data_IF_497873888061
#
_entry.id   IF_497873888061
#
_cell.length_a   1.000
_cell.length_b   1.000
_cell.length_c   1.000
_cell.angle_alpha   90.00
_cell.angle_beta   90.00
_cell.angle_gamma   90.00
#
_symmetry.space_group_name_H-M   'P 1'
#
loop_
_entity.id
_entity.type
_entity.pdbx_description
1 polymer ?
#
# COMPACT_ATOMS: atom_id res chain seq x y z
N UNK A 1 5.70 36.48 41.72
CA UNK A 1 4.81 35.57 41.74
C UNK A 1 4.44 34.42 40.56
N UNK A 2 3.06 35.67 40.01
CA UNK A 2 2.11 34.82 39.04
C UNK A 2 2.87 35.12 37.72
N UNK A 3 3.94 35.80 36.97
CA UNK A 3 4.55 35.86 35.57
C UNK A 3 5.83 34.41 35.78
N UNK A 4 5.97 34.19 36.89
CA UNK A 4 7.10 32.72 36.80
C UNK A 4 6.03 31.44 36.68
N UNK A 5 5.15 31.00 37.39
CA UNK A 5 4.03 30.45 37.06
C UNK A 5 3.62 30.21 35.99
N UNK A 6 3.17 31.64 35.05
CA UNK A 6 3.07 31.65 33.94
C UNK A 6 3.88 30.92 32.78
N UNK A 7 5.38 31.69 32.75
CA UNK A 7 6.16 31.33 32.40
C UNK A 7 6.60 29.98 32.37
N UNK A 8 6.75 29.28 33.20
CA UNK A 8 6.45 27.73 33.89
C UNK A 8 5.41 26.87 32.80
N UNK A 9 4.08 27.44 33.04
CA UNK A 9 2.69 26.55 32.28
C UNK A 9 3.44 26.50 30.92
N UNK A 10 3.48 27.96 30.14
CA UNK A 10 4.06 28.11 28.35
C UNK A 10 5.14 27.28 28.59
N UNK A 11 6.29 26.73 29.28
CA UNK A 11 7.39 26.21 28.89
C UNK A 11 7.22 24.54 29.03
N UNK A 12 5.78 23.98 29.91
CA UNK A 12 5.50 22.96 29.48
C UNK A 12 4.39 22.24 28.65
N UNK A 13 3.60 23.62 28.56
CA UNK A 13 3.03 23.31 27.39
C UNK A 13 3.60 23.28 26.22
N UNK A 14 4.57 23.78 25.95
CA UNK A 14 5.32 23.50 24.52
C UNK A 14 6.59 22.13 24.65
N UNK A 15 6.73 21.97 25.96
CA UNK A 15 7.38 20.33 26.00
C UNK A 15 6.32 19.37 25.52
N UNK A 16 4.90 19.65 25.98
CA UNK A 16 4.30 18.76 25.75
C UNK A 16 4.02 18.69 24.06
N UNK A 17 3.63 19.19 23.91
CA UNK A 17 3.58 19.31 21.96
C UNK A 17 4.54 18.82 21.15
N UNK A 18 6.12 19.12 21.88
CA UNK A 18 7.20 18.76 20.95
C UNK A 18 7.14 16.65 21.64
N UNK A 19 6.81 16.25 22.97
CA UNK A 19 7.11 14.85 23.21
C UNK A 19 5.99 14.10 22.43
N UNK A 20 4.56 15.05 22.01
CA UNK A 20 3.42 14.71 21.12
C UNK A 20 3.82 14.40 19.85
N UNK A 21 4.48 15.02 19.16
CA UNK A 21 5.08 15.15 17.79
C UNK A 21 6.42 14.07 17.73
N UNK A 22 6.84 13.53 18.57
CA UNK A 22 8.18 13.00 18.98
C UNK A 22 7.76 11.33 18.93
N UNK A 23 6.16 11.42 19.97
CA UNK A 23 6.11 10.19 19.87
C UNK A 23 5.12 10.07 18.71
N UNK A 24 4.36 10.60 17.76
CA UNK A 24 3.62 10.71 16.58
C UNK A 24 4.76 10.34 15.33
N UNK A 25 6.01 11.16 15.21
CA UNK A 25 7.39 10.74 14.35
C UNK A 25 7.61 9.29 14.56
N UNK A 26 7.39 9.20 16.17
CA UNK A 26 8.80 7.56 16.13
C UNK A 26 6.82 5.91 16.16
N UNK A 27 6.13 6.73 16.10
CA UNK A 27 4.86 5.77 15.79
C UNK A 27 4.77 5.52 14.46
N UNK A 28 4.72 6.82 13.76
CA UNK A 28 4.77 6.34 12.21
C UNK A 28 5.85 5.54 11.47
N UNK A 29 7.37 6.16 11.72
CA UNK A 29 9.01 5.52 11.88
C UNK A 29 9.05 4.04 12.12
N UNK A 30 8.01 3.84 13.43
CA UNK A 30 7.90 2.30 13.58
C UNK A 30 6.55 1.53 13.45
N UNK A 31 5.64 2.11 12.45
CA UNK A 31 4.73 1.46 11.17
C UNK A 31 5.75 0.88 9.90
N UNK A 32 6.52 1.79 9.80
CA UNK A 32 7.23 1.25 8.53
C UNK A 32 8.26 0.22 8.87
N UNK A 33 8.53 -0.21 10.03
CA UNK A 33 9.20 -1.25 10.10
C UNK A 33 8.81 -2.61 10.50
N UNK A 34 7.65 -2.59 10.81
CA UNK A 34 7.25 -3.73 11.35
C UNK A 34 5.93 -4.19 9.73
N UNK A 35 6.30 -5.22 8.67
CA UNK A 35 5.38 -4.98 7.55
C UNK A 35 4.67 -6.24 8.31
N UNK A 36 3.44 -6.36 8.18
CA UNK A 36 2.59 -7.46 8.89
C UNK A 36 2.43 -8.58 7.40
N UNK A 37 2.83 -9.74 8.22
CA UNK A 37 2.88 -10.75 7.41
C UNK A 37 1.37 -11.59 6.61
N UNK A 38 0.52 -11.16 7.62
CA UNK A 38 -1.07 -11.49 6.85
C UNK A 38 -2.01 -9.86 7.57
N UNK A 39 -2.85 -9.77 6.65
CA UNK A 39 -3.73 -8.70 6.73
C UNK A 39 -5.11 -8.99 6.22
N UNK A 40 -6.21 -8.57 6.64
CA UNK A 40 -7.46 -8.33 6.19
C UNK A 40 -7.78 -7.31 5.17
N UNK A 41 -8.53 -8.10 4.11
CA UNK A 41 -8.90 -7.52 2.66
C UNK A 41 -8.38 -5.32 3.00
N UNK A 42 -9.40 -4.76 4.12
CA UNK A 42 -9.29 -3.37 3.98
C UNK A 42 -8.15 -3.15 4.85
N UNK A 43 -7.06 -3.86 5.17
CA UNK A 43 -5.98 -3.29 5.39
C UNK A 43 -4.62 -2.95 5.06
N UNK A 44 -4.52 -4.04 3.90
CA UNK A 44 -3.26 -3.94 2.66
C UNK A 44 -3.47 -2.96 2.46
N UNK A 45 -4.61 -1.98 2.20
CA UNK A 45 -4.18 -0.72 1.23
C UNK A 45 -4.64 0.48 2.46
N UNK A 46 -3.26 1.08 2.67
CA UNK A 46 -3.57 2.64 3.15
C UNK A 46 -3.61 3.64 2.35
N UNK A 47 -5.04 4.22 2.75
CA UNK A 47 -5.70 4.86 2.29
C UNK A 47 -5.78 6.59 3.31
N UNK A 48 -5.52 7.53 2.46
CA UNK A 48 -5.47 8.96 3.69
C UNK A 48 -5.24 10.06 2.38
N UNK A 49 -6.79 11.13 2.81
CA UNK A 49 -7.32 11.91 2.18
C UNK A 49 -7.27 11.79 1.52
N UNK A 50 -8.43 10.80 0.35
CA UNK A 50 -8.77 10.78 -0.95
C UNK A 50 -7.67 10.06 -1.78
N UNK A 51 -6.85 9.15 -1.13
CA UNK A 51 -5.33 9.32 -1.91
C UNK A 51 -4.98 7.86 -0.98
N UNK A 52 -4.43 6.89 -2.25
CA UNK A 52 -3.46 5.43 -2.27
C UNK A 52 -2.12 5.70 -1.58
N UNK A 53 -1.46 5.66 -0.37
CA UNK A 53 -0.45 5.64 -0.11
C UNK A 53 0.42 4.71 0.05
N UNK A 54 0.08 3.47 0.48
CA UNK A 54 0.98 2.10 0.18
C UNK A 54 0.09 1.11 0.31
N UNK A 55 0.53 -0.22 -0.48
CA UNK A 55 0.30 -1.69 -0.66
C UNK A 55 0.99 -2.05 0.93
N UNK A 56 0.34 -2.98 1.63
CA UNK A 56 0.94 -3.79 2.36
C UNK A 56 2.32 -3.06 3.42
N UNK A 57 1.91 -1.53 3.58
CA UNK A 57 3.25 -0.59 4.20
C UNK A 57 4.33 -0.03 3.40
N UNK A 58 3.93 -1.08 1.71
CA UNK A 58 5.18 -0.62 1.27
C UNK A 58 4.12 0.50 0.16
N UNK A 59 5.36 1.69 0.33
CA UNK A 59 5.19 2.94 -1.00
C UNK A 59 6.51 2.95 -1.92
N UNK A 60 6.14 4.39 -2.65
CA UNK A 60 7.44 4.73 -3.51
C UNK A 60 8.08 4.86 -2.83
N UNK A 61 8.25 5.74 -1.90
CA UNK A 61 9.25 5.88 -0.73
C UNK A 61 9.65 4.97 0.05
N UNK A 62 9.48 3.79 0.34
CA UNK A 62 9.67 2.96 1.24
C UNK A 62 11.49 2.55 1.18
N UNK A 63 12.21 2.45 2.78
CA UNK A 63 13.62 2.38 1.93
C UNK A 63 14.08 1.46 1.77
N UNK A 64 14.70 1.03 1.02
CA UNK A 64 15.53 -0.09 0.68
C UNK A 64 16.24 -0.99 1.82
N UNK A 65 16.58 -0.56 3.17
CA UNK A 65 16.52 -1.51 4.28
C UNK A 65 14.98 -1.83 4.81
N UNK A 66 13.83 -1.30 4.91
CA UNK A 66 12.76 -1.61 5.05
C UNK A 66 12.58 -3.24 3.83
N UNK A 67 12.69 -2.58 2.48
CA UNK A 67 12.49 -3.67 1.82
C UNK A 67 13.11 -5.04 2.04
N UNK A 68 14.42 -4.88 2.60
CA UNK A 68 15.57 -5.69 2.62
C UNK A 68 14.97 -6.78 4.00
N UNK A 69 14.46 -6.12 5.23
CA UNK A 69 13.88 -6.95 6.24
C UNK A 69 12.35 -7.61 5.82
N UNK A 70 11.98 -6.96 4.77
CA UNK A 70 10.52 -7.42 4.48
C UNK A 70 10.42 -8.81 3.73
N UNK A 71 11.20 -8.37 2.80
CA UNK A 71 11.87 -10.06 1.83
C UNK A 71 12.91 -10.67 2.24
N UNK A 72 13.57 -10.62 3.33
CA UNK A 72 14.78 -11.48 3.52
C UNK A 72 15.44 -11.40 2.88
N UNK A 73 16.31 -10.46 1.90
CA UNK A 73 16.85 -9.97 1.31
C UNK A 73 18.12 -9.48 1.53
N UNK A 74 19.51 -9.54 0.89
CA UNK A 74 20.56 -8.78 0.90
C UNK A 74 20.06 -6.97 0.73
N UNK A 75 20.78 -5.88 1.33
CA UNK A 75 20.29 -4.67 0.57
C UNK A 75 20.36 -4.55 -0.66
N UNK A 76 22.08 -4.84 -0.92
CA UNK A 76 22.84 -4.58 -2.37
C UNK A 76 22.09 -5.23 -3.52
N UNK A 77 21.56 -6.18 -3.25
CA UNK A 77 21.00 -7.31 -4.26
C UNK A 77 19.64 -6.65 -4.76
N UNK A 78 18.67 -5.40 -3.95
CA UNK A 78 17.47 -5.19 -4.37
C UNK A 78 17.28 -4.10 -5.41
N UNK A 79 18.23 -2.81 -6.00
CA UNK A 79 18.27 -2.48 -6.96
C UNK A 79 18.31 -2.95 -8.17
N UNK A 80 17.84 -2.69 -9.60
CA UNK A 80 17.41 -3.06 -10.57
C UNK A 80 16.64 -4.47 -10.18
N UNK A 81 16.09 -5.13 -8.96
CA UNK A 81 15.58 -6.56 -9.12
C UNK A 81 14.21 -6.16 -8.52
N UNK A 82 13.45 -7.52 -9.01
CA UNK A 82 12.08 -8.02 -8.71
C UNK A 82 11.71 -8.46 -7.64
N UNK A 83 11.52 -8.45 -6.56
CA UNK A 83 11.48 -8.66 -4.97
C UNK A 83 10.15 -9.62 -4.84
N UNK A 84 10.18 -10.65 -4.64
CA UNK A 84 8.65 -11.65 -4.11
C UNK A 84 8.36 -12.07 -2.78
N UNK A 85 7.56 -12.31 -2.50
CA UNK A 85 7.00 -12.71 -1.34
C UNK A 85 5.58 -13.64 -1.17
N UNK A 86 5.30 -14.82 -0.58
CA UNK A 86 4.37 -15.41 -0.22
C UNK A 86 3.93 -14.70 0.78
N UNK A 87 2.10 -14.15 0.95
CA UNK A 87 1.70 -13.78 2.18
C UNK A 87 0.14 -14.19 2.24
N UNK A 88 -0.39 -13.91 2.94
CA UNK A 88 -1.55 -14.51 3.43
C UNK A 88 -2.56 -12.84 3.46
N UNK A 89 -3.63 -13.26 2.56
CA UNK A 89 -4.27 -12.07 3.31
C UNK A 89 -5.85 -12.88 3.38
N UNK A 90 -6.31 -12.72 4.63
CA UNK A 90 -7.09 -13.48 5.31
C UNK A 90 -6.39 -14.67 5.07
N UNK A 91 -7.15 -15.70 4.91
CA UNK A 91 -7.08 -16.98 4.67
C UNK A 91 -6.79 -17.55 3.46
N UNK A 92 -6.62 -16.58 2.53
CA UNK A 92 -5.66 -16.61 1.22
C UNK A 92 -4.38 -16.42 0.93
N UNK A 93 -3.90 -17.58 0.07
CA UNK A 93 -2.57 -17.47 -0.26
C UNK A 93 -2.70 -16.17 -1.03
N UNK A 94 -1.29 -15.45 -1.40
CA UNK A 94 -1.36 -14.75 -1.76
C UNK A 94 0.15 -14.36 -2.47
N UNK A 95 0.35 -13.43 -3.33
CA UNK A 95 1.88 -12.89 -3.47
C UNK A 95 2.23 -11.29 -3.52
N UNK A 96 3.18 -10.89 -2.84
CA UNK A 96 3.21 -10.07 -3.01
C UNK A 96 4.51 -9.42 -3.88
N UNK A 97 4.96 -8.55 -5.20
CA UNK A 97 5.75 -8.39 -5.50
C UNK A 97 6.28 -6.78 -6.07
N UNK A 98 7.62 -6.98 -5.81
CA UNK A 98 7.79 -5.00 -5.82
C UNK A 98 9.21 -5.17 -7.05
N UNK A 99 8.78 -4.05 -8.13
CA UNK A 99 9.82 -3.81 -8.89
C UNK A 99 10.52 -2.87 -7.89
N UNK A 100 11.66 -2.84 -8.67
CA UNK A 100 12.58 -1.87 -8.20
C UNK A 100 13.77 -1.69 -8.74
N UNK A 101 13.56 -0.22 -9.38
CA UNK A 101 14.50 0.19 -10.36
C UNK A 101 16.10 0.91 -9.34
N UNK A 102 16.90 1.56 -9.99
CA UNK A 102 18.07 1.80 -9.47
C UNK A 102 17.86 3.06 -8.18
N UNK A 103 17.05 3.84 -7.89
CA UNK A 103 17.28 4.05 -6.56
C UNK A 103 15.21 4.36 -5.97
N UNK A 104 14.68 3.84 -6.84
CA UNK A 104 12.78 3.68 -6.29
C UNK A 104 11.94 2.55 -6.93
N UNK A 105 11.27 2.42 -6.18
CA UNK A 105 9.92 1.83 -6.29
C UNK A 105 9.52 1.79 -7.24
N UNK A 106 9.21 0.84 -8.79
CA UNK A 106 8.11 1.47 -9.88
C UNK A 106 7.28 0.92 -9.97
N UNK A 107 7.02 -0.40 -9.39
CA UNK A 107 5.49 -1.14 -9.63
C UNK A 107 5.72 -1.65 -8.05
N UNK A 108 4.43 -1.76 -7.26
CA UNK A 108 3.78 -2.59 -6.18
C UNK A 108 3.17 -3.53 -6.77
N UNK A 109 3.21 -4.90 -7.19
CA UNK A 109 1.86 -5.70 -7.03
C UNK A 109 1.45 -6.75 -6.07
N UNK A 110 0.10 -6.79 -6.03
CA UNK A 110 -0.34 -7.95 -5.32
C UNK A 110 -1.16 -9.08 -6.01
N UNK A 111 -1.01 -10.29 -5.55
CA UNK A 111 -1.88 -11.26 -6.28
C UNK A 111 -2.23 -11.88 -5.14
N UNK A 112 -4.17 -12.42 -5.77
CA UNK A 112 -4.85 -12.84 -4.75
C UNK A 112 -5.18 -14.20 -5.54
N UNK A 113 -5.24 -15.41 -5.15
CA UNK A 113 -5.56 -16.53 -5.53
C UNK A 113 -6.86 -16.96 -5.61
N UNK A 114 -7.29 -16.61 -3.99
CA UNK A 114 -8.27 -17.38 -3.63
C UNK A 114 -9.60 -16.65 -3.34
N UNK A 115 -10.83 -17.17 -3.56
CA UNK A 115 -11.85 -15.98 -3.40
C UNK A 115 -11.92 -14.62 -3.38
N UNK A 116 -11.52 -14.47 -4.91
CA UNK A 116 -11.60 -13.36 -5.62
C UNK A 116 -12.13 -11.78 -5.44
N UNK A 117 -14.09 -12.94 -5.23
CA UNK A 117 -15.12 -12.38 -5.59
C UNK A 117 -15.36 -11.50 -4.07
N UNK A 118 -14.66 -12.03 -2.99
CA UNK A 118 -15.23 -11.56 -1.62
C UNK A 118 -13.95 -10.18 -1.17
N UNK A 119 -12.32 -11.00 -2.05
CA UNK A 119 -11.36 -9.45 -2.10
C UNK A 119 -11.66 -8.69 -2.38
N UNK A 120 -12.24 -8.68 -3.73
CA UNK A 120 -12.78 -7.55 -4.55
C UNK A 120 -13.63 -6.59 -4.19
N UNK A 121 -14.55 -7.56 -3.75
CA UNK A 121 -15.61 -6.39 -3.04
C UNK A 121 -15.65 -5.84 -1.28
N UNK A 122 -14.56 -6.25 -0.89
CA UNK A 122 -14.04 -5.54 0.40
C UNK A 122 -13.33 -4.77 -0.01
N UNK A 123 -12.51 -4.53 -1.22
CA UNK A 123 -11.44 -3.52 -1.53
C UNK A 123 -12.31 -2.40 -2.60
N UNK A 124 -13.24 -2.96 -3.16
CA UNK A 124 -14.42 -1.82 -3.58
C UNK A 124 -14.99 -1.12 -2.44
N UNK A 125 -15.21 -1.39 -1.22
CA UNK A 125 -15.97 -0.89 0.13
C UNK A 125 -14.82 0.20 0.46
N UNK A 126 -13.72 -0.52 1.00
CA UNK A 126 -12.25 0.43 1.47
C UNK A 126 -12.46 1.69 0.65
N UNK A 127 -12.50 1.64 -1.42
CA UNK A 127 -12.08 2.75 -1.76
C UNK A 127 -12.85 3.62 -1.49
N UNK A 128 -14.29 3.01 -1.48
CA UNK A 128 -15.49 3.92 -1.91
C UNK A 128 -15.37 4.55 -0.58
N UNK A 129 -15.16 4.18 0.59
CA UNK A 129 -15.35 4.44 2.03
C UNK A 129 -14.62 5.77 2.27
N UNK A 130 -13.32 5.87 1.36
CA UNK A 130 -12.21 6.70 1.51
C UNK A 130 -12.21 7.91 -0.27
N UNK A 131 -13.57 7.98 -0.44
CA UNK A 131 -13.99 8.65 -1.83
C UNK A 131 -13.18 8.33 -2.88
N UNK A 132 -12.69 7.11 -3.25
CA UNK A 132 -11.99 7.09 -4.57
C UNK A 132 -12.66 6.21 -5.03
N UNK A 133 -12.89 6.40 -6.29
CA UNK A 133 -13.64 5.73 -7.20
C UNK A 133 -12.90 5.78 -8.87
N UNK A 134 -13.30 4.12 -8.61
CA UNK A 134 -12.56 3.32 -9.80
C UNK A 134 -13.28 3.55 -11.23
N UNK A 135 -12.83 4.04 -12.19
CA UNK A 135 -12.89 3.57 -13.81
C UNK A 135 -13.01 2.25 -13.86
N UNK A 136 -13.40 1.21 -14.66
CA UNK A 136 -13.95 -0.19 -15.03
C UNK A 136 -14.26 -0.09 -16.49
N UNK A 137 -13.24 -1.12 -17.29
CA UNK A 137 -13.45 -1.87 -17.94
C UNK A 137 -13.70 -3.35 -17.84
N UNK A 138 -14.27 -3.82 -19.21
CA UNK A 138 -14.86 -4.95 -19.68
C UNK A 138 -13.50 -5.40 -20.68
N UNK A 139 -12.65 -6.66 -20.33
CA UNK A 139 -12.79 -7.22 -21.62
C UNK A 139 -12.60 -8.77 -22.20
N UNK A 140 -13.89 -8.92 -23.20
CA UNK A 140 -14.15 -10.54 -23.87
C UNK A 140 -13.07 -10.65 -24.45
N UNK A 141 -13.32 -12.31 -24.42
CA UNK A 141 -13.05 -12.99 -26.03
C UNK A 141 -14.45 -12.44 -27.10
N UNK A 142 -13.71 -13.46 -28.14
CA UNK A 142 -14.03 -13.52 -29.66
C UNK A 142 -15.78 -13.91 -29.32
N UNK A 143 -15.46 -14.62 -28.51
CA UNK A 143 -17.26 -15.57 -28.31
C UNK A 143 -18.23 -14.74 -27.34
N UNK A 144 -17.57 -13.48 -26.76
CA UNK A 144 -18.78 -12.43 -25.85
C UNK A 144 -18.52 -13.21 -24.51
N UNK A 145 -17.53 -13.62 -24.05
CA UNK A 145 -17.20 -14.24 -22.83
C UNK A 145 -16.46 -13.24 -22.24
N UNK A 146 -16.49 -12.76 -20.77
CA UNK A 146 -15.48 -12.08 -20.29
C UNK A 146 -14.15 -12.66 -19.48
N UNK A 147 -13.31 -12.23 -20.00
CA UNK A 147 -12.11 -12.74 -20.01
C UNK A 147 -11.18 -11.76 -18.34
N UNK A 148 -11.99 -10.45 -18.65
CA UNK A 148 -10.98 -9.93 -17.39
C UNK A 148 -11.73 -8.61 -17.08
N UNK A 149 -11.86 -8.00 -15.77
CA UNK A 149 -12.27 -6.80 -15.65
C UNK A 149 -11.82 -5.96 -15.43
N UNK A 150 -11.13 -4.93 -15.76
CA UNK A 150 -10.73 -4.18 -15.33
C UNK A 150 -10.94 -2.68 -14.60
N UNK A 151 -10.43 -2.52 -13.48
CA UNK A 151 -10.85 -1.22 -12.70
C UNK A 151 -9.57 -0.25 -12.52
N UNK A 152 -9.62 1.23 -12.53
CA UNK A 152 -8.71 1.99 -12.03
C UNK A 152 -8.68 3.19 -11.85
N UNK A 153 -7.81 3.65 -11.17
CA UNK A 153 -8.00 5.04 -10.82
C UNK A 153 -6.37 5.81 -10.46
N UNK A 154 -6.03 7.11 -11.65
CA UNK A 154 -4.98 7.30 -11.84
C UNK A 154 -5.05 8.90 -11.06
N UNK A 155 -4.02 9.29 -10.41
CA UNK A 155 -3.14 10.60 -10.16
C UNK A 155 -1.87 10.94 -10.05
N UNK A 156 -1.66 12.47 -10.33
CA UNK A 156 -1.11 13.04 -10.69
C UNK A 156 0.90 11.86 -10.81
N UNK A 157 1.12 11.32 -10.27
CA UNK A 157 2.07 10.13 -9.81
C UNK A 157 1.77 8.91 -9.60
N UNK A 158 0.90 8.45 -9.96
CA UNK A 158 0.60 7.07 -9.80
C UNK A 158 -0.78 6.38 -10.64
N UNK A 159 -0.79 5.13 -10.43
CA UNK A 159 -1.68 4.08 -11.43
C UNK A 159 -2.14 2.90 -10.32
N UNK A 160 -2.93 3.10 -9.88
CA UNK A 160 -3.90 2.09 -9.19
C UNK A 160 -4.49 1.09 -10.29
N UNK A 161 -4.03 -0.04 -10.36
CA UNK A 161 -5.23 -0.77 -11.56
C UNK A 161 -5.30 -1.84 -10.63
N UNK A 162 -7.08 -2.62 -10.30
CA UNK A 162 -7.20 -3.80 -9.94
C UNK A 162 -7.55 -4.76 -11.40
N UNK A 163 -7.26 -5.94 -11.65
CA UNK A 163 -7.53 -6.79 -12.38
C UNK A 163 -7.85 -7.82 -12.05
N UNK A 164 -9.33 -8.33 -12.24
CA UNK A 164 -9.78 -9.32 -11.65
C UNK A 164 -10.20 -10.54 -13.19
N UNK A 165 -9.26 -11.57 -13.10
CA UNK A 165 -8.57 -12.43 -14.07
C UNK A 165 -10.17 -14.00 -14.13
N UNK A 166 -11.18 -13.58 -15.43
CA UNK A 166 -11.78 -15.24 -15.12
C UNK A 166 -11.52 -16.31 -15.33
N UNK A 167 -10.21 -16.68 -16.34
CA UNK A 167 -10.01 -17.69 -16.41
C UNK A 167 -9.56 -18.56 -15.10
N UNK A 168 -8.17 -17.55 -14.52
CA UNK A 168 -7.46 -17.90 -13.71
C UNK A 168 -7.75 -17.69 -12.01
N UNK A 169 -9.36 -16.82 -11.87
CA UNK A 169 -9.58 -17.11 -10.62
C UNK A 169 -8.81 -16.10 -10.22
N UNK A 170 -8.00 -15.19 -10.46
CA UNK A 170 -6.96 -14.38 -9.87
C UNK A 170 -7.51 -13.07 -9.98
N UNK A 171 -7.14 -12.43 -8.73
CA UNK A 171 -6.89 -11.05 -8.56
C UNK A 171 -5.87 -10.36 -8.96
N UNK A 172 -5.71 -9.51 -9.45
CA UNK A 172 -4.28 -8.42 -9.48
C UNK A 172 -4.24 -7.35 -8.88
N UNK A 173 -3.83 -6.39 -8.03
CA UNK A 173 -3.80 -5.16 -7.58
C UNK A 173 -2.43 -4.51 -8.29
N UNK A 174 -2.14 -3.69 -8.67
CA UNK A 174 -0.94 -3.12 -9.17
C UNK A 174 -1.20 -1.46 -8.89
N UNK A 175 0.23 -1.12 -8.18
CA UNK A 175 0.56 0.35 -7.76
C UNK A 175 1.29 1.17 -8.52
N UNK A 176 1.73 1.26 -9.69
CA UNK A 176 2.29 1.77 -10.78
C UNK A 176 2.86 3.15 -10.59
N UNK A 177 4.01 3.65 -10.15
CA UNK A 177 4.68 4.74 -10.25
C UNK A 177 4.96 5.87 -11.55
N UNK A 178 4.16 6.68 -11.78
CA UNK A 178 4.16 7.19 -12.88
C UNK A 178 5.50 8.43 -13.38
N UNK A 179 6.62 8.50 -12.05
CA UNK A 179 7.32 9.45 -11.97
C UNK A 179 8.50 8.78 -12.85
N UNK A 180 8.22 7.88 -12.95
CA UNK A 180 9.41 6.87 -13.66
C UNK A 180 9.24 6.90 -15.29
N UNK A 181 8.14 6.95 -16.05
CA UNK A 181 7.69 7.53 -17.01
C UNK A 181 8.05 8.50 -17.57
#
# INVERSE_FOLDING_TARGET
MRVIKFILFSCLFVLCIVVANLIHKNRTANREADLPESLIYSDFIYISNGDIKSLFSISFNTSFDNLSKFFETDKNSIRNNILRKTIKVKENDGEIIVFVGDNTIEQITVNINDNVEDALENIFKNLVSNNINLNGEIIDDTDGNTLAEIYYFEKDNYKFVITKSNDNQTLSIDYINLKIL
#
